data_IF_920905690501
#
_entry.id   IF_920905690501
#
_cell.length_a   1.000
_cell.length_b   1.000
_cell.length_c   1.000
_cell.angle_alpha   90.00
_cell.angle_beta   90.00
_cell.angle_gamma   90.00
#
_symmetry.space_group_name_H-M   'P 1'
#
loop_
_entity.id
_entity.type
_entity.pdbx_description
1 polymer ?
#
# COMPACT_ATOMS: atom_id res chain seq x y z
N UNK A 1 -6.44 18.85 0.28
CA UNK A 1 -5.97 17.61 0.25
C UNK A 1 -4.62 17.23 0.69
N UNK A 2 -4.15 16.13 1.30
CA UNK A 2 -2.96 16.14 1.65
C UNK A 2 -2.02 14.77 0.89
N UNK A 3 -1.04 14.93 0.67
CA UNK A 3 -0.27 14.05 0.22
C UNK A 3 1.08 13.68 0.18
N UNK A 4 1.31 12.52 0.68
CA UNK A 4 2.45 11.93 1.07
C UNK A 4 3.11 11.29 -0.26
N UNK A 5 4.89 11.08 -0.20
CA UNK A 5 5.35 10.45 -1.73
C UNK A 5 6.66 10.31 -0.48
N UNK A 6 6.96 8.74 -1.28
CA UNK A 6 8.03 8.46 -0.73
C UNK A 6 8.94 7.29 -1.50
N UNK A 7 10.04 7.64 -1.64
CA UNK A 7 10.60 6.16 -2.41
C UNK A 7 11.68 5.57 -1.57
N UNK A 8 11.68 4.20 -2.03
CA UNK A 8 13.37 3.90 -1.22
C UNK A 8 13.52 2.89 -2.70
N UNK A 9 14.76 2.43 -3.00
CA UNK A 9 15.51 1.71 -3.59
C UNK A 9 15.66 -0.12 -2.80
N UNK A 10 15.27 -0.48 -3.41
CA UNK A 10 15.42 -2.41 -2.51
C UNK A 10 16.19 -3.37 -3.25
N UNK A 11 17.28 -3.81 -2.90
CA UNK A 11 18.49 -5.00 -3.20
C UNK A 11 17.19 -6.05 -3.86
N UNK A 12 16.36 -6.32 -4.67
CA UNK A 12 15.66 -7.41 -5.28
C UNK A 12 15.14 -6.85 -6.32
N UNK A 13 14.80 -8.17 -7.36
CA UNK A 13 14.56 -8.56 -8.51
C UNK A 13 12.71 -7.38 -8.39
N UNK A 14 12.19 -6.89 -9.21
CA UNK A 14 11.14 -6.07 -9.62
C UNK A 14 9.87 -6.89 -9.37
N UNK A 15 9.66 -8.30 -9.26
CA UNK A 15 9.04 -9.50 -9.27
C UNK A 15 9.03 -10.05 -7.98
N UNK A 16 10.21 -9.78 -7.18
CA UNK A 16 9.89 -10.18 -5.40
C UNK A 16 9.46 -9.31 -4.71
N UNK A 17 9.73 -7.84 -5.17
CA UNK A 17 9.13 -6.59 -4.16
C UNK A 17 7.78 -6.14 -4.61
N UNK A 18 7.41 -6.57 -5.58
CA UNK A 18 6.06 -7.16 -6.19
C UNK A 18 5.12 -8.15 -5.24
N UNK A 19 5.83 -8.70 -5.62
CA UNK A 19 4.95 -10.24 -4.81
C UNK A 19 4.94 -9.84 -3.01
N UNK A 20 5.71 -9.63 -2.79
CA UNK A 20 5.70 -9.57 -1.32
C UNK A 20 4.62 -8.30 -1.40
N UNK A 21 4.79 -7.02 -1.78
CA UNK A 21 3.73 -5.80 -1.63
C UNK A 21 1.97 -6.81 -2.00
N UNK A 22 1.78 -7.97 -2.69
CA UNK A 22 0.62 -8.74 -3.00
C UNK A 22 0.18 -9.14 -1.64
N UNK A 23 1.05 -9.47 -0.77
CA UNK A 23 0.87 -10.03 0.46
C UNK A 23 0.00 -8.81 1.49
N UNK A 24 -0.88 -9.03 1.64
CA UNK A 24 -1.40 -7.45 2.81
C UNK A 24 -1.38 -8.07 4.06
N UNK A 25 -1.38 -9.48 4.17
CA UNK A 25 -1.57 -10.04 5.56
C UNK A 25 -0.40 -10.00 6.14
N UNK A 26 0.83 -10.07 5.79
CA UNK A 26 1.87 -9.45 6.23
C UNK A 26 2.44 -7.73 6.28
N UNK A 27 1.66 -7.01 6.20
CA UNK A 27 1.95 -5.56 6.50
C UNK A 27 2.36 -5.24 7.49
N UNK A 28 1.66 -5.84 8.91
CA UNK A 28 2.30 -5.44 10.31
C UNK A 28 3.46 -5.93 10.51
N UNK A 29 4.34 -7.06 9.99
CA UNK A 29 5.34 -6.97 9.98
C UNK A 29 6.69 -5.85 9.75
N UNK A 30 5.87 -4.78 9.03
CA UNK A 30 7.04 -3.63 8.69
C UNK A 30 6.19 -2.62 8.46
N UNK A 31 4.76 -2.41 8.56
CA UNK A 31 4.17 -1.04 9.11
C UNK A 31 3.73 -1.21 9.89
N UNK A 32 4.59 -0.53 10.93
CA UNK A 32 4.23 0.38 12.78
C UNK A 32 3.06 0.41 13.28
N UNK A 33 2.00 0.71 12.10
CA UNK A 33 0.68 1.78 12.82
C UNK A 33 -0.21 0.56 12.33
N UNK A 34 -0.04 -0.50 11.52
CA UNK A 34 -1.14 -1.66 11.43
C UNK A 34 -1.07 -2.76 12.21
N UNK A 35 -2.20 -3.10 12.76
CA UNK A 35 -2.26 -4.43 13.40
C UNK A 35 -2.56 -5.48 12.69
N UNK A 36 -3.62 -5.66 11.90
CA UNK A 36 -3.86 -6.33 10.54
C UNK A 36 -4.30 -6.16 9.33
N UNK A 37 -4.03 -6.96 8.61
CA UNK A 37 -5.26 -6.45 7.11
C UNK A 37 -5.29 -8.20 6.96
N UNK A 38 -6.98 -8.07 6.73
CA UNK A 38 -7.21 -9.52 5.89
C UNK A 38 -7.95 -8.63 4.12
N UNK A 39 -7.60 -10.00 3.58
CA UNK A 39 -7.78 -9.85 2.59
C UNK A 39 -8.77 -10.49 2.18
N UNK A 40 -10.13 -9.77 2.19
CA UNK A 40 -11.82 -10.38 2.05
C UNK A 40 -12.41 -11.04 0.48
N UNK A 41 -11.56 -10.34 -0.34
CA UNK A 41 -11.55 -11.30 -2.45
C UNK A 41 -10.32 -10.48 -2.22
N UNK A 42 -10.79 -10.98 -3.82
CA UNK A 42 -9.29 -9.89 -4.65
C UNK A 42 -9.38 -8.53 -5.10
N UNK A 43 -9.87 -7.94 -4.63
CA UNK A 43 -9.98 -6.92 -4.68
C UNK A 43 -10.68 -5.83 -3.69
N UNK A 44 -10.91 -6.72 -2.56
CA UNK A 44 -11.40 -6.02 -0.99
C UNK A 44 -10.34 -6.11 0.25
N UNK A 45 -9.91 -5.45 1.12
CA UNK A 45 -8.92 -5.65 2.25
C UNK A 45 -9.72 -4.89 3.61
N UNK A 46 -9.85 -5.49 5.12
CA UNK A 46 -10.35 -5.33 5.90
C UNK A 46 -8.74 -4.47 6.80
N UNK A 47 -8.86 -3.54 7.03
CA UNK A 47 -7.59 -2.98 7.99
C UNK A 47 -8.08 -2.39 9.46
N UNK A 48 -7.13 -2.81 9.92
CA UNK A 48 -6.91 -2.63 11.77
C UNK A 48 -5.70 -2.10 11.71
N UNK A 49 -5.86 -0.86 12.39
CA UNK A 49 -4.55 0.08 12.60
C UNK A 49 -4.82 0.56 14.02
N UNK A 50 -3.55 0.46 14.89
CA UNK A 50 -3.55 1.09 16.14
C UNK A 50 -2.11 2.49 16.09
N UNK A 51 -2.37 3.45 16.21
CA UNK A 51 -1.29 4.46 16.44
C UNK A 51 -2.09 5.62 17.47
N UNK A 52 -0.13 5.76 18.02
CA UNK A 52 -0.45 6.50 19.62
C UNK A 52 -2.06 6.33 20.68
N UNK A 53 -2.30 4.54 20.91
CA UNK A 53 -3.49 4.48 21.49
C UNK A 53 -4.37 4.54 20.71
N UNK A 54 -4.66 4.52 19.57
CA UNK A 54 -6.43 4.70 19.29
C UNK A 54 -6.47 3.58 17.96
N UNK A 55 -7.72 3.34 17.92
CA UNK A 55 -7.66 2.10 17.23
C UNK A 55 -8.52 2.54 15.94
N UNK A 56 -8.06 2.36 14.62
CA UNK A 56 -9.10 2.54 13.60
C UNK A 56 -9.48 1.64 12.56
N UNK A 57 -10.61 0.87 12.16
CA UNK A 57 -10.78 0.02 11.25
C UNK A 57 -11.10 0.64 10.16
N UNK A 58 -11.05 0.08 8.79
CA UNK A 58 -11.48 0.59 8.04
C UNK A 58 -11.32 -0.52 6.55
N UNK A 59 -12.21 -0.45 5.94
CA UNK A 59 -12.34 -0.99 4.32
C UNK A 59 -11.69 -0.17 3.22
N UNK A 60 -10.85 -1.18 2.28
CA UNK A 60 -10.00 -0.24 0.74
C UNK A 60 -10.44 -1.58 0.02
N UNK A 61 -10.26 -0.56 -1.07
CA UNK A 61 -10.90 -1.60 -2.79
C UNK A 61 -9.57 -1.71 -3.25
N UNK A 62 -9.02 -2.34 -3.51
CA UNK A 62 -8.10 -2.50 -4.73
C UNK A 62 -8.54 -1.83 -6.29
N UNK A 63 -8.36 -0.44 -6.52
CA UNK A 63 -8.68 0.12 -7.80
C UNK A 63 -7.91 -0.32 -8.65
N UNK A 64 -6.55 -0.56 -9.32
CA UNK A 64 -5.72 -0.85 -9.54
C UNK A 64 -4.56 -2.35 -9.39
N UNK A 65 -4.33 -3.01 -10.03
CA UNK A 65 -3.09 -3.92 -9.97
C UNK A 65 -2.48 -4.62 -10.98
N UNK A 66 -1.83 -4.21 -11.13
CA UNK A 66 -0.77 -4.54 -12.14
C UNK A 66 0.40 -5.41 -12.10
N UNK A 67 0.74 -6.83 -12.00
CA UNK A 67 1.86 -7.27 -11.81
C UNK A 67 3.43 -6.60 -12.43
N UNK A 68 4.16 -6.67 -11.49
CA UNK A 68 5.47 -5.49 -11.78
C UNK A 68 5.46 -4.60 -12.00
N UNK A 69 4.28 -3.59 -12.00
CA UNK A 69 4.07 -1.86 -12.04
C UNK A 69 3.51 -1.35 -11.07
N UNK A 70 2.58 -2.47 -10.56
CA UNK A 70 1.78 -1.23 -9.03
C UNK A 70 0.51 -2.20 -8.41
N UNK A 71 0.22 -1.16 -7.31
CA UNK A 71 -0.95 -1.43 -6.83
C UNK A 71 -1.48 -0.31 -6.35
N UNK A 72 -2.96 0.38 -6.93
CA UNK A 72 -3.23 1.13 -6.11
C UNK A 72 -5.23 0.63 -5.43
N UNK A 73 -5.19 1.54 -4.36
CA UNK A 73 -6.17 0.96 -4.17
C UNK A 73 -7.18 2.96 -2.83
N UNK A 74 -8.03 2.40 -2.84
CA UNK A 74 -9.08 3.58 -1.84
C UNK A 74 -9.68 3.22 -0.88
N UNK A 75 -9.72 3.97 0.29
CA UNK A 75 -10.74 3.52 1.42
C UNK A 75 -12.38 3.97 1.16
N UNK A 76 -13.35 2.45 1.62
CA UNK A 76 -14.54 2.87 1.53
C UNK A 76 -15.23 2.92 2.66
N UNK A 77 -16.23 4.30 3.31
CA UNK A 77 -16.28 4.62 4.55
C UNK A 77 -14.91 4.98 5.67
N UNK A 78 -15.10 5.00 6.25
CA UNK A 78 -14.83 5.90 8.05
C UNK A 78 -14.70 7.04 7.69
N UNK A 79 -13.85 7.09 8.52
CA UNK A 79 -13.46 8.73 8.83
C UNK A 79 -12.33 9.74 8.07
N UNK A 80 -11.63 9.03 7.18
CA UNK A 80 -10.18 9.43 6.32
C UNK A 80 -10.78 8.84 5.28
N UNK A 81 -11.06 9.67 4.55
CA UNK A 81 -10.95 9.48 3.04
C UNK A 81 -9.36 9.43 2.68
N UNK A 82 -9.36 7.89 1.52
CA UNK A 82 -7.33 8.15 1.54
C UNK A 82 -8.04 7.50 0.33
N UNK A 83 -6.58 7.69 -0.38
CA UNK A 83 -6.18 6.46 -2.09
C UNK A 83 -4.65 6.54 -1.93
N UNK A 84 -4.26 5.45 -2.56
CA UNK A 84 -2.59 5.50 -2.79
C UNK A 84 -2.50 4.59 -3.98
N UNK A 85 -1.28 4.54 -4.40
CA UNK A 85 -0.31 4.10 -5.23
C UNK A 85 0.81 3.31 -4.74
N UNK A 86 1.19 2.20 -5.16
CA UNK A 86 2.69 2.10 -5.18
C UNK A 86 2.78 1.37 -6.36
N UNK A 87 4.02 2.41 -6.84
CA UNK A 87 4.72 1.79 -8.52
C UNK A 87 5.86 1.04 -7.74
N UNK A 88 6.47 0.32 -8.98
CA UNK A 88 7.61 -0.96 -8.92
C UNK A 88 8.29 -0.45 -10.40
N UNK A 89 9.49 0.08 -10.18
CA UNK A 89 10.43 0.50 -11.66
C UNK A 89 11.68 -0.17 -11.26
N UNK A 90 11.56 -1.09 -12.29
CA UNK A 90 12.80 -2.19 -12.24
C UNK A 90 14.45 -0.90 -12.55
N UNK A 91 15.52 -0.99 -11.63
CA UNK A 91 16.47 -0.32 -12.26
C UNK A 91 18.06 -1.51 -12.62
N UNK A 92 17.53 -2.32 -12.20
CA UNK A 92 18.19 -3.82 -12.58
C UNK A 92 17.87 -4.91 -12.71
N UNK A 93 18.31 -5.99 -12.72
CA UNK A 93 17.67 -7.41 -12.86
C UNK A 93 17.91 -7.83 -11.02
N UNK A 94 18.31 -6.85 -10.30
CA UNK A 94 18.57 -7.17 -9.12
C UNK A 94 18.24 -5.80 -7.97
N UNK A 95 17.61 -4.74 -8.41
CA UNK A 95 17.12 -3.73 -7.77
C UNK A 95 16.14 -2.93 -8.46
N UNK A 96 15.24 -2.56 -7.32
CA UNK A 96 14.00 -2.16 -7.81
C UNK A 96 13.58 -0.64 -7.03
N UNK A 97 13.27 0.25 -7.49
CA UNK A 97 12.48 1.26 -6.86
C UNK A 97 11.24 1.41 -6.46
N UNK A 98 11.02 1.50 -5.31
CA UNK A 98 9.50 1.39 -5.30
C UNK A 98 8.81 2.72 -4.92
N UNK A 99 7.75 3.56 -5.29
CA UNK A 99 7.75 4.59 -4.82
C UNK A 99 6.40 4.91 -4.26
N UNK A 100 6.09 5.40 -3.50
CA UNK A 100 4.46 5.10 -2.35
C UNK A 100 3.87 6.61 -2.38
N UNK A 101 2.78 6.47 -3.10
CA UNK A 101 1.76 7.96 -3.28
C UNK A 101 0.95 7.69 -2.34
N UNK A 102 0.48 8.88 -1.28
CA UNK A 102 -1.24 8.38 -0.94
C UNK A 102 -1.74 9.94 -0.14
N UNK A 103 -2.53 9.79 -0.96
CA UNK A 103 -3.35 11.62 -1.12
C UNK A 103 -4.41 11.30 0.07
N UNK A 104 -5.23 11.80 0.79
CA UNK A 104 -5.71 11.54 2.27
C UNK A 104 -6.52 13.06 2.30
N UNK A 105 -7.76 13.14 3.00
CA UNK A 105 -8.60 14.12 3.19
C UNK A 105 -9.31 13.63 4.31
N UNK A 106 -9.36 14.30 5.63
CA UNK A 106 -10.01 14.05 6.70
C UNK A 106 -11.67 14.54 6.87
N UNK A 107 -12.40 13.80 6.83
CA UNK A 107 -13.91 14.16 6.96
C UNK A 107 -14.39 15.27 8.16
N UNK A 108 -15.16 15.87 7.39
CA UNK A 108 -14.96 16.60 9.12
C UNK A 108 -13.89 17.79 9.17
N UNK A 109 -13.76 17.92 10.32
CA UNK A 109 -12.81 19.55 10.99
C UNK A 109 -11.55 18.48 11.67
N UNK A 110 -11.42 17.49 11.48
CA UNK A 110 -10.62 16.64 12.52
C UNK A 110 -9.16 16.45 11.48
N UNK A 111 -8.12 17.34 11.43
CA UNK A 111 -7.25 17.14 10.38
C UNK A 111 -6.16 15.75 10.93
N UNK A 112 -5.52 15.68 12.43
CA UNK A 112 -4.91 14.37 12.52
C UNK A 112 -5.49 13.22 12.92
N UNK A 113 -7.07 12.84 12.65
CA UNK A 113 -7.06 11.84 11.92
C UNK A 113 -5.76 10.79 10.77
N UNK A 114 -5.78 11.42 10.07
CA UNK A 114 -4.63 11.45 8.74
C UNK A 114 -3.54 10.42 9.24
N UNK A 115 -2.56 11.09 10.81
CA UNK A 115 -1.95 10.59 11.25
C UNK A 115 -2.32 8.96 12.06
N UNK A 116 -3.99 9.05 12.66
CA UNK A 116 -4.27 8.06 13.05
C UNK A 116 -4.43 6.52 12.45
N UNK A 117 -4.40 6.64 11.24
CA UNK A 117 -4.47 6.07 10.19
C UNK A 117 -3.31 5.70 9.04
N UNK A 118 -2.20 6.33 9.55
CA UNK A 118 -1.11 5.78 9.31
C UNK A 118 -0.70 6.63 7.77
N UNK A 119 -1.08 7.63 7.64
CA UNK A 119 -0.89 8.57 6.28
C UNK A 119 0.22 9.68 6.50
N UNK A 120 0.64 9.80 7.42
CA UNK A 120 2.32 10.94 7.65
C UNK A 120 3.25 11.23 7.04
N UNK A 121 3.85 11.98 6.36
CA UNK A 121 5.35 11.93 6.04
C UNK A 121 5.94 10.99 7.22
N UNK A 122 5.98 11.09 8.49
CA UNK A 122 7.04 10.50 8.77
C UNK A 122 6.66 9.19 9.61
N UNK A 123 5.55 9.12 8.95
CA UNK A 123 5.18 7.26 9.13
C UNK A 123 5.68 6.57 7.66
N UNK A 124 5.04 6.88 6.88
CA UNK A 124 5.55 6.60 5.54
C UNK A 124 7.00 6.21 5.58
N UNK A 125 7.75 7.28 5.72
CA UNK A 125 8.94 6.90 5.58
C UNK A 125 9.52 6.19 6.04
N UNK A 126 9.26 5.70 7.24
CA UNK A 126 9.69 4.66 8.33
C UNK A 126 9.02 3.60 7.81
N UNK A 127 7.81 3.45 7.60
CA UNK A 127 7.24 2.03 6.79
C UNK A 127 7.89 1.77 5.55
N UNK A 128 8.37 2.32 4.97
CA UNK A 128 9.11 2.60 3.28
C UNK A 128 10.49 1.71 3.95
N UNK A 129 11.51 2.15 4.71
CA UNK A 129 12.40 1.72 5.44
C UNK A 129 12.96 0.74 5.63
N UNK A 130 11.59 0.55 6.88
CA UNK A 130 10.99 -1.07 7.79
C UNK A 130 10.41 -2.30 5.95
N UNK A 131 9.93 -1.96 4.97
CA UNK A 131 9.96 -2.54 4.09
C UNK A 131 11.12 -3.19 3.26
N UNK A 132 11.86 -2.10 3.10
CA UNK A 132 13.33 -2.44 2.85
C UNK A 132 14.23 -3.16 3.43
N UNK A 133 14.24 -3.12 4.45
CA UNK A 133 15.03 -4.19 5.40
C UNK A 133 14.18 -5.36 5.69
N UNK A 134 12.91 -5.08 5.45
CA UNK A 134 12.68 -6.82 5.72
C UNK A 134 12.77 -7.70 4.22
N UNK A 135 12.33 -7.04 3.07
CA UNK A 135 12.51 -8.04 1.61
C UNK A 135 14.19 -8.48 1.81
N UNK A 136 14.94 -7.12 2.12
CA UNK A 136 16.34 -7.48 1.71
C UNK A 136 16.67 -8.32 2.47
N UNK A 137 16.25 -8.98 3.87
CA UNK A 137 16.63 -9.45 4.85
C UNK A 137 16.17 -11.01 4.33
N UNK A 138 15.32 -11.48 4.11
CA UNK A 138 14.53 -12.34 3.25
C UNK A 138 15.29 -13.18 2.38
N UNK A 139 15.45 -11.70 1.27
CA UNK A 139 15.82 -11.86 -0.37
C UNK A 139 14.86 -12.89 -0.94
N UNK A 140 13.78 -12.89 -0.78
CA UNK A 140 12.69 -13.81 -1.43
C UNK A 140 11.44 -13.30 -0.92
N UNK A 141 10.04 -13.32 -1.43
CA UNK A 141 8.63 -12.86 -1.15
C UNK A 141 8.22 -13.76 -0.28
N UNK A 142 7.09 -13.65 0.24
CA UNK A 142 6.10 -14.78 1.54
C UNK A 142 5.26 -15.54 0.42
N UNK A 143 4.75 -15.01 -0.60
CA UNK A 143 3.74 -15.52 -1.53
C UNK A 143 3.89 -13.76 -2.38
N UNK A 144 2.98 -14.18 -3.59
CA UNK A 144 2.50 -13.68 -4.63
C UNK A 144 0.81 -13.73 -4.71
N UNK A 145 0.62 -13.11 -5.53
CA UNK A 145 -0.83 -13.03 -6.00
C UNK A 145 -0.55 -11.55 -7.67
N UNK A 146 -0.94 -12.66 -8.86
CA UNK A 146 -0.32 -12.03 -10.03
C UNK A 146 -1.50 -12.02 -11.04
N UNK A 147 -2.54 -11.56 -10.24
CA UNK A 147 -4.16 -11.54 -11.17
C UNK A 147 -3.79 -10.20 -11.40
N UNK A 148 -4.68 -9.47 -12.04
CA UNK A 148 -4.66 -8.70 -13.01
C UNK A 148 -6.32 -7.41 -12.40
N UNK A 149 -6.12 -6.01 -11.76
CA UNK A 149 -7.11 -5.41 -11.87
C UNK A 149 -7.20 -3.96 -12.52
N UNK A 150 -8.21 -3.90 -13.36
CA UNK A 150 -8.17 -3.12 -14.11
C UNK A 150 -9.43 -1.91 -12.94
N UNK A 151 -8.83 -0.26 -13.55
CA UNK A 151 -10.02 0.70 -13.13
C UNK A 151 -11.30 0.31 -13.14
N UNK A 152 -11.85 0.57 -12.40
CA UNK A 152 -13.42 0.33 -12.55
C UNK A 152 -14.28 0.36 -13.75
N UNK A 153 -15.73 -0.06 -14.11
CA UNK A 153 -16.29 0.67 -14.94
C UNK A 153 -16.49 2.26 -15.52
N UNK A 154 -16.14 2.72 -16.53
CA UNK A 154 -15.89 3.91 -17.27
C UNK A 154 -14.76 4.94 -17.04
N UNK A 155 -13.69 3.92 -15.58
CA UNK A 155 -12.39 4.49 -15.19
C UNK A 155 -11.09 4.08 -16.74
N UNK A 156 -11.94 2.80 -17.44
CA UNK A 156 -10.41 2.24 -18.12
C UNK A 156 -11.55 2.07 -19.25
N UNK A 157 -11.68 2.78 -20.50
CA UNK A 157 -12.74 1.74 -21.68
C UNK A 157 -12.11 0.85 -22.14
N UNK A 158 -10.55 0.46 -21.80
CA UNK A 158 -10.05 -0.94 -22.18
C UNK A 158 -9.83 -1.77 -21.26
N UNK A 159 -10.60 -2.69 -20.46
CA UNK A 159 -10.30 -3.43 -19.33
C UNK A 159 -9.53 -4.89 -19.65
N UNK A 160 -9.55 -4.96 -21.21
CA UNK A 160 -9.15 -5.98 -21.59
C UNK A 160 -7.40 -5.61 -21.85
N UNK A 161 -7.43 -5.24 -21.67
CA UNK A 161 -5.47 -4.61 -21.98
C UNK A 161 -4.71 -4.43 -20.80
#
# INVERSE_FOLDING_TARGET
MSQVQETVDVDVPVTTAYNQWTQFESFPEFMGGVESVTQTSDTMTHWVTKIGGVEREFDAEITEQHPDERVAWRSIGGEVEHAGVVTFHRLSDTTTRVAVQIDWEPKGAVEKIGAAVGVDDARVKADTKKFKAFIESRGTESGQWRGDVAPGPGANPNPGV
#
